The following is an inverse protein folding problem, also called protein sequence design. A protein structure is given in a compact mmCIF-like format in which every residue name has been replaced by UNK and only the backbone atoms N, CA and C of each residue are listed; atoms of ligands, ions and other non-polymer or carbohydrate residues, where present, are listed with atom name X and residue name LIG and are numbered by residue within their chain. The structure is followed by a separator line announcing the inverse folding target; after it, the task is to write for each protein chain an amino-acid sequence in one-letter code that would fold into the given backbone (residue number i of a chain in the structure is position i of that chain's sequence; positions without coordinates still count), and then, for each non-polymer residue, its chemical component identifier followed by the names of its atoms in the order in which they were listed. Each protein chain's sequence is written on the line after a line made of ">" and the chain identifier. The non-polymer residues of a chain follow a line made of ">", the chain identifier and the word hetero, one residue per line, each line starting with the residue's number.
data_IF_308169880930
#
_entry.id   IF_308169880930
#
_cell.length_a   1.000
_cell.length_b   1.000
_cell.length_c   1.000
_cell.angle_alpha   90.00
_cell.angle_beta   90.00
_cell.angle_gamma   90.00
#
_symmetry.space_group_name_H-M   'P 1'
#
loop_
_entity.id
_entity.type
_entity.pdbx_description
1 polymer ?
#
# COMPACT_ATOMS: atom_id res chain seq x y z
N UNK A 1 -9.17 1.31 -22.40
CA UNK A 1 -7.98 0.33 -22.45
C UNK A 1 -7.89 0.09 -21.30
N UNK A 2 -7.72 -1.06 -20.47
CA UNK A 2 -7.88 -1.54 -19.13
C UNK A 2 -6.18 -1.09 -18.53
N UNK A 3 -5.81 -0.51 -17.63
CA UNK A 3 -5.00 -0.37 -16.88
C UNK A 3 -3.89 -1.20 -16.90
N UNK A 4 -2.49 -1.38 -17.20
CA UNK A 4 -1.43 -2.31 -17.17
C UNK A 4 -1.45 -2.56 -15.45
N UNK A 5 -0.76 -3.10 -15.03
CA UNK A 5 -0.36 -3.36 -13.66
C UNK A 5 0.63 -2.14 -12.92
N UNK A 6 1.37 -2.17 -14.29
CA UNK A 6 2.35 -0.89 -13.89
C UNK A 6 1.60 0.46 -13.93
N UNK A 7 0.65 0.81 -14.43
CA UNK A 7 -0.15 2.00 -14.41
C UNK A 7 -0.64 1.96 -13.16
N UNK A 8 -1.83 0.75 -12.55
CA UNK A 8 -2.19 0.72 -11.40
C UNK A 8 -0.92 0.91 -10.35
N UNK A 9 0.13 0.09 -10.37
CA UNK A 9 1.13 0.57 -9.64
C UNK A 9 1.55 1.88 -8.96
N UNK A 10 1.34 2.45 -9.99
CA UNK A 10 1.94 4.30 -10.37
C UNK A 10 0.73 4.94 -9.47
N UNK A 11 -0.12 4.43 -10.35
CA UNK A 11 -1.86 5.35 -9.46
C UNK A 11 -1.93 5.29 -8.13
N UNK A 12 -1.49 4.10 -7.30
CA UNK A 12 -1.14 4.27 -5.92
C UNK A 12 -0.48 4.89 -5.30
N UNK A 13 1.07 4.96 -5.80
CA UNK A 13 1.90 5.58 -5.47
C UNK A 13 1.32 6.78 -5.70
N UNK A 14 0.92 7.76 -6.58
CA UNK A 14 0.58 9.07 -6.91
C UNK A 14 -0.53 9.20 -5.61
N UNK A 15 -1.55 8.47 -5.40
CA UNK A 15 -2.54 8.55 -4.31
C UNK A 15 -2.34 8.78 -3.12
N UNK A 16 -0.67 8.02 -2.95
CA UNK A 16 0.28 7.96 -1.57
C UNK A 16 0.74 9.14 -1.55
N UNK A 17 1.02 10.07 -2.75
CA UNK A 17 1.88 10.98 -2.25
C UNK A 17 1.97 12.00 -1.28
N UNK A 18 0.84 12.25 -1.11
CA UNK A 18 -0.20 13.46 -0.56
C UNK A 18 0.28 12.71 1.53
N UNK A 19 0.32 11.62 1.34
CA UNK A 19 1.10 11.34 3.08
C UNK A 19 2.22 11.86 2.62
N UNK A 20 3.19 11.64 4.09
CA UNK A 20 4.40 11.29 4.24
C UNK A 20 5.12 10.11 4.50
N UNK A 21 4.63 9.17 3.17
CA UNK A 21 5.03 7.91 3.13
C UNK A 21 5.86 7.69 1.70
N UNK A 22 6.93 7.31 1.93
CA UNK A 22 7.75 7.35 0.62
C UNK A 22 6.94 6.15 0.01
N UNK A 23 7.03 6.23 -1.26
CA UNK A 23 6.28 5.30 -2.29
C UNK A 23 7.09 4.24 -2.85
N UNK A 24 7.41 3.26 -2.48
CA UNK A 24 8.12 1.81 -3.22
C UNK A 24 9.32 2.04 -3.27
N UNK A 25 9.91 3.20 -3.87
CA UNK A 25 11.53 3.45 -3.80
C UNK A 25 12.35 3.09 -2.70
N UNK A 26 12.98 1.81 -2.19
CA UNK A 26 13.33 1.78 -0.82
C UNK A 26 14.71 2.04 -0.61
N UNK A 27 15.50 2.21 -2.41
CA UNK A 27 16.92 2.48 -2.32
C UNK A 27 17.47 3.77 -0.97
N UNK A 28 16.69 4.40 -0.60
CA UNK A 28 16.39 5.82 -0.21
C UNK A 28 17.02 6.24 1.27
N UNK A 29 17.53 5.17 1.88
CA UNK A 29 17.79 4.95 2.83
C UNK A 29 16.86 5.71 4.64
N UNK A 30 17.19 5.59 5.85
CA UNK A 30 16.82 5.70 6.47
C UNK A 30 16.29 6.60 7.69
N UNK A 31 16.27 7.87 7.25
CA UNK A 31 15.12 8.67 6.97
C UNK A 31 13.37 8.80 6.63
N UNK A 32 13.54 8.03 5.18
CA UNK A 32 12.04 7.28 4.58
C UNK A 32 11.74 6.37 5.52
N UNK A 33 12.55 5.40 6.16
CA UNK A 33 11.60 4.59 6.73
C UNK A 33 11.57 4.49 7.74
N UNK A 34 12.06 5.65 8.64
CA UNK A 34 11.22 6.42 9.71
C UNK A 34 9.81 6.79 9.62
N UNK A 35 9.82 7.53 8.36
CA UNK A 35 8.33 7.92 7.96
C UNK A 35 7.29 7.47 7.64
N UNK A 36 7.77 5.86 7.04
CA UNK A 36 7.16 4.91 6.79
C UNK A 36 7.44 4.50 4.85
N UNK A 37 7.33 3.31 4.46
CA UNK A 37 7.09 2.89 3.01
C UNK A 37 6.82 2.31 2.86
N UNK A 38 5.86 2.75 1.73
CA UNK A 38 4.45 1.81 0.98
C UNK A 38 5.18 1.17 -0.22
N UNK A 39 5.08 -0.47 -0.10
CA UNK A 39 5.28 -1.23 -1.11
C UNK A 39 4.12 -1.77 -1.90
N UNK A 40 4.02 -1.49 -3.10
CA UNK A 40 3.16 -2.35 -4.00
C UNK A 40 3.37 -3.08 -4.93
N UNK A 41 2.65 -4.49 -4.80
CA UNK A 41 3.20 -5.65 -5.44
C UNK A 41 1.71 -6.26 -6.21
N UNK A 42 1.98 -6.32 -7.29
CA UNK A 42 0.70 -7.44 -7.60
C UNK A 42 0.87 -8.95 -6.55
N UNK A 43 -0.13 -9.40 -6.76
CA UNK A 43 -0.34 -10.87 -6.30
C UNK A 43 -0.90 -12.21 -6.90
N UNK A 44 -0.84 -13.29 -6.51
CA UNK A 44 -1.56 -14.33 -7.52
C UNK A 44 -2.91 -13.81 -6.91
N UNK A 45 -3.93 -14.42 -7.99
CA UNK A 45 -5.56 -14.41 -7.91
C UNK A 45 -6.06 -13.66 -8.51
N UNK A 46 -5.37 -13.27 -9.95
CA UNK A 46 -6.02 -12.59 -11.08
C UNK A 46 -7.59 -13.08 -11.41
N UNK A 47 -8.43 -12.41 -11.60
CA UNK A 47 -9.55 -13.19 -12.02
C UNK A 47 -10.34 -12.31 -12.96
N UNK A 48 -10.97 -13.09 -14.21
CA UNK A 48 -11.83 -12.27 -14.93
C UNK A 48 -13.17 -12.75 -14.70
N UNK A 49 -14.00 -11.25 -14.35
CA UNK A 49 -15.40 -11.35 -14.31
C UNK A 49 -16.33 -11.99 -15.21
N UNK A 50 -16.57 -13.11 -14.34
CA UNK A 50 -17.88 -13.59 -15.27
C UNK A 50 -19.16 -12.53 -16.38
N UNK A 51 -18.85 -12.63 -17.57
CA UNK A 51 -19.83 -12.15 -18.62
C UNK A 51 -19.77 -10.64 -18.92
N UNK A 52 -18.40 -10.26 -18.31
CA UNK A 52 -17.79 -8.85 -18.88
C UNK A 52 -16.30 -9.25 -19.43
N UNK A 53 -15.50 -7.98 -20.01
CA UNK A 53 -14.24 -7.95 -20.24
C UNK A 53 -13.49 -7.37 -19.50
N UNK A 54 -13.77 -7.58 -17.85
CA UNK A 54 -13.23 -7.34 -16.30
C UNK A 54 -12.45 -7.86 -16.02
N UNK A 55 -11.61 -7.62 -15.64
CA UNK A 55 -10.76 -8.29 -14.45
C UNK A 55 -10.24 -7.67 -13.04
N UNK A 56 -10.10 -8.51 -12.01
CA UNK A 56 -10.35 -8.27 -10.99
C UNK A 56 -7.84 -8.31 -10.54
N UNK A 57 -7.47 -7.79 -10.44
CA UNK A 57 -6.23 -7.88 -9.88
C UNK A 57 -5.88 -7.18 -8.44
N UNK A 58 -5.58 -8.40 -7.81
CA UNK A 58 -5.17 -8.14 -6.61
C UNK A 58 -3.64 -7.87 -6.46
N UNK A 59 -3.42 -6.91 -5.40
CA UNK A 59 -2.44 -5.98 -5.04
C UNK A 59 -2.35 -6.23 -3.62
N UNK A 60 -0.70 -6.64 -3.40
CA UNK A 60 -0.44 -6.43 -1.80
C UNK A 60 0.04 -5.33 -1.38
N UNK A 61 0.08 -4.50 -0.28
CA UNK A 61 0.34 -3.46 -0.39
C UNK A 61 1.45 -3.55 1.38
N UNK A 62 2.14 -3.05 1.04
CA UNK A 62 3.19 -3.52 2.52
C UNK A 62 4.07 -2.58 2.92
N UNK A 63 3.55 -2.08 4.44
CA UNK A 63 4.39 -0.81 4.93
C UNK A 63 5.04 -1.18 5.80
N UNK A 64 6.28 -0.69 5.70
CA UNK A 64 7.57 -0.25 6.59
C UNK A 64 8.02 0.48 7.27
N UNK A 65 8.09 0.29 8.55
CA UNK A 65 8.65 1.69 9.23
C UNK A 65 9.80 1.13 9.96
N UNK A 66 10.87 1.83 10.20
CA UNK A 66 11.95 1.45 10.79
C UNK A 66 12.08 1.63 12.00
N UNK A 67 12.62 0.44 13.06
CA UNK A 67 12.40 0.06 14.73
C UNK A 67 13.83 1.04 15.03
N UNK A 68 14.74 1.67 14.14
CA UNK A 68 15.76 2.61 14.51
C UNK A 68 15.82 3.56 15.38
N UNK A 69 14.99 3.79 15.50
CA UNK A 69 14.27 5.19 16.60
C UNK A 69 13.85 4.55 17.58
N UNK A 70 13.45 3.34 17.23
CA UNK A 70 12.94 2.60 18.76
C UNK A 70 11.60 2.25 18.54
N UNK A 71 11.09 0.92 19.08
CA UNK A 71 9.98 0.09 18.81
C UNK A 71 8.77 0.80 19.31
N UNK A 72 8.22 1.65 20.31
CA UNK A 72 7.24 2.37 20.35
C UNK A 72 7.11 3.44 19.39
N UNK A 73 7.69 3.95 19.27
CA UNK A 73 7.43 5.19 17.79
C UNK A 73 7.51 4.18 16.63
N UNK A 74 7.84 3.07 16.05
CA UNK A 74 7.73 2.71 14.77
C UNK A 74 6.26 2.07 15.42
N UNK A 75 5.65 1.24 16.39
CA UNK A 75 4.40 1.09 15.92
C UNK A 75 3.46 2.32 16.08
N UNK A 76 3.71 3.57 16.77
CA UNK A 76 2.53 4.82 16.64
C UNK A 76 2.51 4.91 14.94
N UNK A 77 3.97 5.18 14.67
CA UNK A 77 3.82 5.43 13.47
C UNK A 77 3.32 4.58 12.92
N UNK A 78 3.19 3.32 12.37
CA UNK A 78 2.83 2.21 11.69
C UNK A 78 1.17 2.12 12.01
N UNK A 79 0.95 1.92 13.51
CA UNK A 79 -0.68 2.27 13.91
C UNK A 79 -1.36 3.24 12.55
N UNK A 80 -0.93 4.75 13.26
CA UNK A 80 -0.99 5.74 12.28
C UNK A 80 -1.63 5.74 10.83
N UNK A 81 -0.52 5.07 10.21
CA UNK A 81 -0.86 4.61 8.73
C UNK A 81 -1.59 3.79 8.32
N UNK A 82 -1.98 2.46 9.04
CA UNK A 82 -3.07 1.50 9.07
C UNK A 82 -4.47 1.61 9.47
N UNK A 83 -4.52 2.58 10.35
CA UNK A 83 -5.89 2.49 11.27
C UNK A 83 -6.65 3.20 9.92
N UNK A 84 -8.13 2.33 9.62
CA UNK A 84 -8.82 2.62 9.04
C UNK A 84 -9.51 4.13 9.23
N UNK A 85 -9.53 4.21 10.76
CA UNK A 85 -10.74 5.58 11.00
C UNK A 85 -9.74 7.05 10.96
N UNK A 86 -8.36 6.83 10.79
CA UNK A 86 -7.78 7.92 10.45
C UNK A 86 -7.35 8.29 9.32
N UNK A 87 -8.03 9.47 8.87
CA UNK A 87 -8.08 10.29 7.43
C UNK A 87 -6.69 10.24 6.90
N UNK A 88 -5.52 10.69 7.85
CA UNK A 88 -4.08 10.43 7.09
C UNK A 88 -3.25 9.01 6.71
N UNK A 89 -4.36 7.74 7.56
CA UNK A 89 -3.74 6.64 7.24
C UNK A 89 -3.44 5.97 5.57
N UNK A 90 -3.02 4.97 5.17
CA UNK A 90 -2.68 4.95 3.65
C UNK A 90 -4.21 3.82 3.55
N UNK A 91 -5.04 3.57 4.30
CA UNK A 91 -6.09 2.94 4.08
C UNK A 91 -7.10 3.79 3.91
N UNK A 92 -7.05 4.81 4.75
CA UNK A 92 -8.33 5.81 4.15
C UNK A 92 -8.05 6.80 3.09
N UNK A 93 -6.90 6.93 2.91
CA UNK A 93 -6.28 7.38 1.48
C UNK A 93 -6.99 6.82 0.63
N UNK A 94 -6.67 5.09 0.52
CA UNK A 94 -6.91 4.25 -1.13
C UNK A 94 -8.40 4.57 -0.81
N UNK A 95 -9.30 4.35 0.25
CA UNK A 95 -10.60 3.99 0.06
C UNK A 95 -10.93 5.46 -0.62
N UNK A 96 -10.56 6.63 0.02
CA UNK A 96 -11.00 7.91 -0.71
C UNK A 96 -11.02 8.19 -2.21
N UNK A 97 -10.20 6.91 -2.57
CA UNK A 97 -9.69 7.14 -4.11
C UNK A 97 -9.86 6.48 -5.01
N UNK A 98 -11.11 5.59 -5.13
CA UNK A 98 -11.42 4.03 -5.35
C UNK A 98 -10.88 4.08 -6.64
N UNK A 99 -11.39 4.99 -7.58
CA UNK A 99 -10.92 5.12 -8.73
C UNK A 99 -8.99 4.85 -9.23
N UNK A 100 -8.09 5.52 -8.32
CA UNK A 100 -6.85 5.68 -7.98
C UNK A 100 -6.43 6.90 -9.21
N UNK A 101 -7.62 7.97 -8.75
CA UNK A 101 -7.14 8.81 -9.96
C UNK A 101 -8.13 9.11 -11.15
N UNK A 102 -9.04 7.87 -11.79
CA UNK A 102 -9.14 7.62 -12.81
C UNK A 102 -8.86 6.81 -13.42
N UNK A 103 -7.55 6.00 -13.12
CA UNK A 103 -6.97 4.67 -13.97
C UNK A 103 -7.41 3.40 -13.60
N UNK A 104 -8.31 2.99 -13.33
CA UNK A 104 -9.19 1.92 -12.68
C UNK A 104 -10.82 2.26 -12.37
N UNK A 105 -11.75 1.43 -12.73
CA UNK A 105 -12.87 1.56 -12.50
C UNK A 105 -13.27 1.45 -11.03
N UNK A 106 -12.85 0.77 -10.24
CA UNK A 106 -12.54 1.19 -8.51
C UNK A 106 -11.88 -0.07 -8.24
N UNK A 107 -11.55 -0.08 -6.51
CA UNK A 107 -10.71 -0.48 -6.32
C UNK A 107 -10.83 -0.68 -4.72
N UNK A 108 -10.74 -1.84 -4.02
CA UNK A 108 -11.25 -2.17 -2.80
C UNK A 108 -10.19 -2.21 -1.64
N UNK A 109 -9.98 -1.80 -0.81
CA UNK A 109 -8.78 -1.95 0.71
C UNK A 109 -9.64 -3.28 1.38
N UNK A 110 -8.72 -4.40 1.33
CA UNK A 110 -9.22 -5.61 2.61
C UNK A 110 -8.67 -4.98 3.72
N UNK A 111 -9.18 -5.41 5.00
CA UNK A 111 -8.07 -5.20 6.20
C UNK A 111 -6.83 -6.03 6.37
N UNK A 112 -6.33 -5.49 7.57
CA UNK A 112 -4.68 -5.89 7.85
C UNK A 112 -4.88 -7.94 7.25
N UNK A 113 -4.03 -8.32 6.29
CA UNK A 113 -3.62 -9.32 6.29
C UNK A 113 -1.99 -10.06 7.14
N UNK A 114 -1.61 -9.23 7.66
CA UNK A 114 -0.18 -9.27 8.62
C UNK A 114 0.13 -8.06 9.25
N UNK A 115 0.80 -8.11 10.20
CA UNK A 115 1.63 -7.28 11.10
C UNK A 115 2.65 -8.15 12.05
N UNK A 116 3.81 -7.45 11.47
CA UNK A 116 5.18 -8.20 12.32
C UNK A 116 6.54 -7.79 11.63
N UNK A 117 7.08 -8.44 12.71
CA UNK A 117 8.94 -7.81 12.18
C UNK A 117 9.30 -8.07 11.50
N UNK A 118 10.16 -7.05 10.26
CA UNK A 118 10.46 -7.99 8.77
C UNK A 118 11.98 -7.18 8.58
N UNK A 119 12.61 -7.84 7.55
CA UNK A 119 13.92 -6.87 6.83
C UNK A 119 13.85 -6.23 5.20
N UNK A 120 13.70 -5.14 5.63
CA UNK A 120 13.43 -4.56 4.07
C UNK A 120 15.29 -3.58 3.73
N UNK A 121 15.80 -4.51 2.71
CA UNK A 121 16.91 -3.69 2.31
C UNK A 121 18.38 -3.37 3.17
N UNK A 122 17.85 -4.69 4.66
CA UNK A 122 19.43 -5.08 5.33
C UNK A 122 18.69 -4.13 6.75
N UNK A 123 17.95 -2.98 6.81
CA UNK A 123 17.06 -2.67 7.55
C UNK A 123 16.00 -3.34 8.47
N UNK A 124 16.18 -3.57 9.70
CA UNK A 124 14.91 -4.31 10.77
C UNK A 124 13.75 -3.14 10.59
N UNK A 125 12.35 -4.07 10.00
CA UNK A 125 11.22 -2.72 10.09
C UNK A 125 10.13 -3.71 11.38
N UNK A 126 8.88 -2.95 11.78
CA UNK A 126 7.54 -3.30 11.89
C UNK A 126 6.90 -2.96 10.53
N UNK A 127 6.23 -4.25 10.08
CA UNK A 127 5.63 -3.86 8.90
C UNK A 127 4.16 -4.17 8.83
N UNK A 128 3.36 -4.09 7.92
CA UNK A 128 1.76 -4.24 8.00
C UNK A 128 1.72 -4.64 6.33
N UNK A 129 1.10 -5.50 6.11
CA UNK A 129 0.83 -5.94 5.13
C UNK A 129 -1.08 -5.64 5.12
N UNK A 130 -1.41 -5.87 3.48
CA UNK A 130 -3.00 -5.79 3.44
C UNK A 130 -2.74 -5.92 1.58
N UNK A 131 -4.20 -6.12 1.49
CA UNK A 131 -4.84 -6.56 0.05
C UNK A 131 -5.62 -5.30 -0.69
N UNK A 132 -4.97 -4.65 -1.57
CA UNK A 132 -6.20 -3.64 -2.56
C UNK A 132 -6.17 -4.72 -3.96
N UNK A 133 -8.10 -5.00 -3.56
CA UNK A 133 -8.26 -5.29 -5.46
C UNK A 133 -8.94 -4.46 -5.87
N UNK A 134 -8.45 -4.12 -7.32
CA UNK A 134 -8.60 -3.78 -8.49
C UNK A 134 -9.27 -4.22 -9.31
N UNK A 135 -10.04 -3.67 -10.06
CA UNK A 135 -11.48 -3.82 -11.22
C UNK A 135 -10.75 -2.97 -12.15
N UNK A 136 -10.25 -3.70 -13.47
CA UNK A 136 -10.24 -2.92 -14.85
C UNK A 136 -10.98 -3.40 -16.15
#
# INVERSE_FOLDING_TARGET
>A
MAATIAQIRDAVQTTLASLDVAAYDVATGNERLARGVALVFPRAGALRVAGCDKWMLPFTVEIHVDVAGGLAKAQDRLDALVDPLASTSVLATLDDAPTLGGVVDTSECLGLEAYSFANLNGANTLAARFVLRVWV
#
